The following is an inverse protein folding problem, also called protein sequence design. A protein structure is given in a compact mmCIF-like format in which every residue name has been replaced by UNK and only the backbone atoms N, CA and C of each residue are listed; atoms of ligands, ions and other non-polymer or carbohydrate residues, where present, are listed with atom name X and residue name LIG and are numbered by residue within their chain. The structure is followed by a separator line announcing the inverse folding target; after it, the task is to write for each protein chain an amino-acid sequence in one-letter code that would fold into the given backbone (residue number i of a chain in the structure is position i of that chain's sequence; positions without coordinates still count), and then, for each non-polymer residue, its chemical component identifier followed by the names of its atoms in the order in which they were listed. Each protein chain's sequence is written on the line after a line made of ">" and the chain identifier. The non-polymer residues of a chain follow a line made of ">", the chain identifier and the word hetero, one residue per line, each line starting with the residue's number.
data_IF_087639869290
#
_entry.id   IF_087639869290
#
_cell.length_a   1.000
_cell.length_b   1.000
_cell.length_c   1.000
_cell.angle_alpha   90.00
_cell.angle_beta   90.00
_cell.angle_gamma   90.00
#
_symmetry.space_group_name_H-M   'P 1'
#
loop_
_entity.id
_entity.type
_entity.pdbx_description
1 polymer ?
#
# COMPACT_ATOMS: atom_id res chain seq x y z
N UNK A 1 -9.40 45.39 1.52
CA UNK A 1 -10.49 44.64 1.86
C UNK A 1 -10.80 43.77 0.46
N UNK A 2 -10.39 42.56 0.15
CA UNK A 2 -10.42 41.56 -1.09
C UNK A 2 -10.29 40.63 -0.97
N UNK A 3 -11.10 39.88 0.02
CA UNK A 3 -11.28 38.57 0.29
C UNK A 3 -11.87 37.42 -0.55
N UNK A 4 -13.11 38.24 -1.08
CA UNK A 4 -13.98 37.37 -2.82
C UNK A 4 -13.36 37.07 -3.86
N UNK A 5 -12.42 37.70 -3.61
CA UNK A 5 -11.45 37.86 -5.70
C UNK A 5 -10.85 36.50 -5.57
N UNK A 6 -9.85 36.17 -4.25
CA UNK A 6 -9.27 35.41 -4.20
C UNK A 6 -9.62 33.31 -4.18
N UNK A 7 -11.37 34.21 -3.42
CA UNK A 7 -11.84 32.86 -3.34
C UNK A 7 -12.62 32.33 -4.90
N UNK A 8 -12.97 33.35 -5.37
CA UNK A 8 -13.58 33.45 -6.83
C UNK A 8 -12.60 32.74 -7.93
N UNK A 9 -11.06 32.87 -7.52
CA UNK A 9 -9.66 32.57 -8.40
C UNK A 9 -9.58 30.98 -7.81
N UNK A 10 -10.05 30.51 -6.83
CA UNK A 10 -9.50 28.99 -6.38
C UNK A 10 -10.59 28.25 -6.77
N UNK A 11 -11.86 29.05 -7.12
CA UNK A 11 -12.78 28.16 -7.66
C UNK A 11 -12.71 27.98 -9.35
N UNK A 12 -12.60 29.07 -9.49
CA UNK A 12 -12.12 28.70 -11.05
C UNK A 12 -10.93 28.19 -11.36
N UNK A 13 -10.19 28.34 -10.61
CA UNK A 13 -8.73 26.98 -10.60
C UNK A 13 -9.23 25.84 -10.51
N UNK A 14 -10.01 25.60 -10.00
CA UNK A 14 -11.00 24.06 -9.66
C UNK A 14 -11.77 23.53 -10.68
N UNK A 15 -11.95 24.88 -11.79
CA UNK A 15 -13.45 24.53 -12.32
C UNK A 15 -12.64 24.45 -13.84
N UNK A 16 -11.21 25.03 -14.06
CA UNK A 16 -10.31 24.73 -15.14
C UNK A 16 -9.54 23.44 -15.05
N UNK A 17 -9.30 23.32 -13.57
CA UNK A 17 -8.56 21.90 -13.81
C UNK A 17 -9.51 20.73 -13.94
N UNK A 18 -10.83 20.81 -13.92
CA UNK A 18 -11.64 19.61 -13.92
C UNK A 18 -12.49 19.93 -15.45
N UNK A 19 -12.43 20.36 -16.53
CA UNK A 19 -12.98 20.73 -17.63
C UNK A 19 -11.93 20.54 -18.58
N UNK A 20 -10.84 20.01 -18.85
CA UNK A 20 -10.28 18.85 -19.85
C UNK A 20 -11.23 17.82 -20.24
N UNK A 21 -12.11 18.60 -21.26
CA UNK A 21 -13.43 17.21 -21.69
C UNK A 21 -12.05 16.78 -22.53
N UNK A 22 -11.75 15.74 -22.42
CA UNK A 22 -11.58 14.08 -22.94
C UNK A 22 -13.01 14.41 -23.66
N UNK A 23 -13.26 14.12 -24.49
CA UNK A 23 -14.44 13.49 -25.07
C UNK A 23 -14.05 11.97 -25.15
N UNK A 24 -13.80 11.21 -23.93
CA UNK A 24 -13.40 10.16 -23.68
C UNK A 24 -15.33 9.33 -23.72
N UNK A 25 -15.80 8.34 -24.18
CA UNK A 25 -17.18 7.77 -24.19
C UNK A 25 -16.87 7.38 -23.21
N UNK A 26 -17.58 7.36 -21.63
CA UNK A 26 -17.53 6.84 -20.54
C UNK A 26 -17.58 5.50 -21.11
N UNK A 27 -16.52 4.35 -21.44
CA UNK A 27 -17.37 3.19 -21.67
C UNK A 27 -16.79 2.40 -20.34
N UNK A 28 -16.84 2.79 -19.50
CA UNK A 28 -17.49 1.85 -18.10
C UNK A 28 -18.51 1.53 -18.48
N UNK A 29 -18.80 0.24 -19.22
CA UNK A 29 -19.87 -0.59 -19.14
C UNK A 29 -20.30 -0.69 -17.86
N UNK A 30 -21.61 -0.84 -17.49
CA UNK A 30 -22.50 -1.12 -15.67
C UNK A 30 -21.91 -2.38 -15.21
N UNK A 31 -20.66 -3.56 -15.92
CA UNK A 31 -20.14 -4.49 -15.54
C UNK A 31 -18.81 -4.16 -15.03
N UNK A 32 -18.06 -3.26 -15.81
CA UNK A 32 -16.83 -2.78 -15.65
C UNK A 32 -16.12 -2.67 -14.12
N UNK A 33 -16.85 -1.85 -13.38
CA UNK A 33 -16.57 -2.20 -12.21
C UNK A 33 -16.90 -3.42 -11.11
N UNK A 34 -18.30 -4.05 -11.47
CA UNK A 34 -18.45 -5.57 -10.83
C UNK A 34 -16.82 -6.43 -11.61
N UNK A 35 -16.67 -6.07 -12.98
CA UNK A 35 -15.49 -7.12 -12.86
C UNK A 35 -14.27 -6.94 -12.43
N UNK A 36 -13.73 -5.83 -12.62
CA UNK A 36 -12.35 -5.76 -11.76
C UNK A 36 -12.50 -4.95 -10.16
N UNK A 37 -13.33 -4.72 -10.14
CA UNK A 37 -13.77 -4.40 -8.60
C UNK A 37 -12.37 -5.26 -7.26
N UNK A 38 -13.07 -6.84 -7.77
CA UNK A 38 -12.08 -7.46 -6.94
C UNK A 38 -10.86 -7.43 -6.97
N UNK A 39 -9.94 -6.98 -7.57
CA UNK A 39 -8.13 -7.22 -8.01
C UNK A 39 -7.89 -6.08 -7.21
N UNK A 40 -8.54 -4.87 -7.19
CA UNK A 40 -8.40 -3.52 -6.20
C UNK A 40 -8.42 -3.67 -4.56
N UNK A 41 -9.50 -4.73 -4.55
CA UNK A 41 -9.57 -5.06 -2.93
C UNK A 41 -8.90 -6.54 -2.86
N UNK A 42 -8.66 -7.39 -4.00
CA UNK A 42 -7.39 -7.84 -3.63
C UNK A 42 -6.20 -7.23 -3.46
N UNK A 43 -5.77 -6.77 -3.55
CA UNK A 43 -4.52 -5.25 -3.38
C UNK A 43 -4.48 -4.79 -1.94
N UNK A 44 -5.58 -4.14 -1.84
CA UNK A 44 -6.26 -4.06 -0.49
C UNK A 44 -6.11 -4.49 0.74
N UNK A 45 -6.50 -6.31 0.85
CA UNK A 45 -6.01 -7.28 1.21
C UNK A 45 -5.02 -7.51 1.46
N UNK A 46 -3.91 -7.73 0.70
CA UNK A 46 -2.55 -7.94 0.99
C UNK A 46 -2.09 -7.15 1.68
N UNK A 47 -2.04 -5.66 1.03
CA UNK A 47 -1.40 -4.67 2.20
C UNK A 47 -1.97 -4.79 3.64
N UNK A 48 -3.31 -5.04 4.10
CA UNK A 48 -3.75 -5.60 5.17
C UNK A 48 -3.25 -6.40 5.82
N UNK A 49 -2.90 -7.55 5.42
CA UNK A 49 -1.97 -8.68 5.85
C UNK A 49 -0.99 -7.87 6.06
N UNK A 50 0.17 -8.12 4.93
CA UNK A 50 1.48 -7.03 5.35
C UNK A 50 1.77 -6.05 6.57
N UNK A 51 0.36 -5.15 6.99
CA UNK A 51 0.39 -4.71 7.77
C UNK A 51 0.31 -5.06 9.36
N UNK A 52 -0.53 -5.86 8.90
CA UNK A 52 -0.54 -7.46 10.47
C UNK A 52 0.87 -7.77 10.44
N UNK A 53 1.45 -8.47 9.56
CA UNK A 53 2.94 -8.80 9.51
C UNK A 53 3.73 -8.11 10.28
N UNK A 54 3.83 -6.50 9.84
CA UNK A 54 4.74 -5.93 10.14
C UNK A 54 4.25 -5.29 11.66
N UNK A 55 3.25 -5.62 11.85
CA UNK A 55 2.78 -4.91 13.55
C UNK A 55 3.26 -6.37 14.41
N UNK A 56 3.38 -7.37 13.99
CA UNK A 56 3.85 -8.66 14.71
C UNK A 56 4.87 -9.01 14.49
N UNK A 57 6.01 -8.49 13.32
CA UNK A 57 7.25 -8.34 13.63
C UNK A 57 7.84 -7.27 14.79
N UNK A 58 7.21 -6.33 14.83
CA UNK A 58 7.75 -5.30 15.61
C UNK A 58 7.05 -5.86 17.08
N UNK A 59 5.74 -6.69 17.55
CA UNK A 59 5.74 -6.99 18.29
C UNK A 59 6.65 -8.44 19.24
N UNK A 60 6.77 -8.97 18.24
CA UNK A 60 8.05 -9.93 18.91
C UNK A 60 9.37 -9.40 18.49
N UNK A 61 9.75 -8.44 18.44
CA UNK A 61 11.46 -7.46 18.71
C UNK A 61 12.21 -7.22 17.98
N UNK A 62 11.74 -7.78 16.66
CA UNK A 62 12.29 -7.67 15.24
C UNK A 62 12.64 -6.56 14.82
N UNK A 63 14.03 -5.98 14.73
CA UNK A 63 14.31 -4.32 14.44
C UNK A 63 14.36 -4.16 12.89
N UNK A 64 12.96 -3.39 12.53
CA UNK A 64 12.54 -3.17 11.19
C UNK A 64 13.39 -1.48 10.78
N UNK A 65 14.54 -0.86 11.84
CA UNK A 65 14.61 0.86 11.52
C UNK A 65 15.40 0.16 10.41
N UNK A 66 16.73 -0.99 10.33
CA UNK A 66 16.72 -0.84 9.06
C UNK A 66 16.57 -0.73 7.80
N UNK A 67 16.03 -1.07 7.59
CA UNK A 67 14.53 -1.34 6.67
C UNK A 67 13.68 -0.11 5.95
N UNK A 68 13.50 0.76 7.34
CA UNK A 68 12.15 1.72 7.62
C UNK A 68 11.71 2.37 5.94
N UNK A 69 13.41 2.96 5.66
CA UNK A 69 13.29 4.09 4.63
C UNK A 69 12.82 3.52 3.47
N UNK A 70 13.14 2.47 3.30
CA UNK A 70 13.28 1.59 2.21
C UNK A 70 11.61 1.05 2.25
N UNK A 71 10.91 0.72 2.88
CA UNK A 71 9.62 -0.01 3.53
C UNK A 71 8.71 1.44 3.11
N UNK A 72 9.35 2.70 3.65
CA UNK A 72 7.89 3.77 3.73
C UNK A 72 8.17 4.03 1.97
N UNK A 73 9.10 4.60 1.14
CA UNK A 73 9.36 4.66 -0.43
C UNK A 73 8.38 3.88 -0.77
N UNK A 74 8.74 2.02 -1.03
CA UNK A 74 7.41 1.53 -1.24
C UNK A 74 6.07 1.51 -0.87
N UNK A 75 5.91 1.45 0.35
CA UNK A 75 4.33 1.52 1.11
C UNK A 75 3.68 3.06 -0.06
N UNK A 76 4.55 4.80 0.21
CA UNK A 76 4.23 5.28 -0.76
C UNK A 76 3.83 4.98 -2.36
N UNK A 77 4.76 4.41 -3.05
CA UNK A 77 4.70 3.62 -4.06
C UNK A 77 3.31 3.12 -4.18
N UNK A 78 2.96 1.92 -3.21
CA UNK A 78 1.85 1.05 -3.42
C UNK A 78 0.62 2.40 -3.14
N UNK A 79 0.64 3.27 -2.13
CA UNK A 79 -0.82 4.03 -2.03
C UNK A 79 -0.73 4.73 -3.17
N UNK A 80 0.30 5.43 -4.38
CA UNK A 80 -0.16 6.13 -5.16
C UNK A 80 -1.20 5.44 -6.31
N UNK A 81 -0.14 4.17 -6.61
CA UNK A 81 -1.36 3.41 -7.88
C UNK A 81 -2.07 2.58 -7.41
N UNK A 82 -2.43 2.18 -6.09
CA UNK A 82 -3.82 1.91 -5.29
C UNK A 82 -5.02 2.85 -5.58
N UNK A 83 -4.94 4.18 -5.10
CA UNK A 83 -5.28 5.51 -5.91
C UNK A 83 -5.54 5.36 -6.75
N UNK A 84 -4.51 5.49 -7.89
CA UNK A 84 -4.77 5.67 -9.37
C UNK A 84 -5.56 4.65 -9.91
N UNK A 85 -5.47 2.91 -9.32
CA UNK A 85 -5.92 2.00 -9.91
C UNK A 85 -7.80 2.07 -9.73
N UNK A 86 -8.16 2.86 -7.91
CA UNK A 86 -9.62 3.79 -7.61
C UNK A 86 -9.94 4.31 -8.94
N UNK A 87 -9.24 5.33 -9.06
CA UNK A 87 -9.35 6.67 -10.54
C UNK A 87 -9.92 6.16 -11.64
N UNK A 88 -9.34 4.91 -12.10
CA UNK A 88 -9.25 4.56 -13.43
C UNK A 88 -10.40 3.01 -13.40
N UNK A 89 -10.42 2.63 -12.34
CA UNK A 89 -12.11 1.77 -12.02
C UNK A 89 -12.77 2.78 -12.23
N UNK A 90 -13.08 3.80 -11.67
CA UNK A 90 -14.66 4.58 -11.34
C UNK A 90 -14.69 5.68 -13.35
N UNK A 91 -13.45 5.42 -14.07
CA UNK A 91 -13.46 6.04 -15.68
C UNK A 91 -13.68 5.28 -16.51
N UNK A 92 -13.56 3.63 -16.45
CA UNK A 92 -13.39 2.64 -17.24
C UNK A 92 -12.14 2.53 -18.18
N UNK A 93 -11.25 2.93 -17.62
CA UNK A 93 -9.89 3.35 -18.39
C UNK A 93 -9.06 1.55 -18.20
N UNK A 94 -9.63 0.39 -18.41
CA UNK A 94 -8.94 -1.03 -18.78
C UNK A 94 -7.17 -0.65 -18.59
N UNK A 95 -6.90 0.06 -19.64
CA UNK A 95 -5.31 -0.21 -19.74
C UNK A 95 -4.51 0.84 -18.74
N UNK A 96 -5.16 1.85 -17.86
CA UNK A 96 -4.25 2.48 -17.17
C UNK A 96 -4.81 1.78 -15.68
N UNK A 97 -6.35 1.06 -15.75
CA UNK A 97 -6.27 0.53 -14.23
C UNK A 97 -5.81 -0.87 -14.37
N UNK A 98 -5.20 -1.63 -15.57
CA UNK A 98 -4.48 -3.18 -15.11
C UNK A 98 -2.51 -2.41 -14.84
N UNK A 99 -2.59 -1.38 -15.98
CA UNK A 99 -0.77 -0.80 -15.62
C UNK A 99 -1.23 -0.53 -13.52
N UNK A 100 -1.82 0.43 -13.23
CA UNK A 100 -2.01 1.03 -11.83
C UNK A 100 -2.08 -0.37 -10.63
N UNK A 101 -3.23 -1.43 -11.19
CA UNK A 101 -3.19 -2.30 -9.97
C UNK A 101 -1.61 -3.00 -9.74
N UNK A 102 -1.04 -3.33 -11.49
CA UNK A 102 0.09 -4.58 -11.26
C UNK A 102 1.34 -3.88 -10.73
N UNK A 103 1.30 -1.84 -10.73
CA UNK A 103 2.23 -1.34 -10.23
C UNK A 103 2.35 -1.69 -8.58
N UNK A 104 0.94 -2.03 -7.94
CA UNK A 104 0.39 -1.67 -6.64
C UNK A 104 0.65 -3.11 -5.95
N UNK A 105 0.57 -4.27 -7.17
CA UNK A 105 0.86 -5.64 -6.36
C UNK A 105 2.67 -5.62 -6.43
N UNK A 106 2.85 -5.20 -7.55
CA UNK A 106 4.64 -5.35 -7.37
C UNK A 106 5.17 -4.35 -6.17
N UNK A 107 4.83 -3.25 -5.87
CA UNK A 107 5.12 -2.58 -4.60
C UNK A 107 5.13 -3.33 -3.35
N UNK A 108 3.74 -4.04 -3.36
CA UNK A 108 3.51 -5.22 -2.21
C UNK A 108 4.58 -6.03 -1.76
N UNK A 109 4.54 -6.82 -3.24
CA UNK A 109 5.05 -8.16 -3.48
C UNK A 109 7.00 -7.84 -2.86
N UNK A 110 7.51 -6.06 -3.55
CA UNK A 110 8.74 -5.70 -2.88
C UNK A 110 8.83 -5.50 -1.30
N UNK A 111 7.60 -5.38 -0.39
CA UNK A 111 7.89 -5.20 0.69
C UNK A 111 7.55 -6.34 1.46
N UNK A 112 6.98 -7.53 0.88
CA UNK A 112 7.41 -8.90 1.46
C UNK A 112 8.59 -9.30 1.32
N UNK A 113 9.65 -9.18 0.15
CA UNK A 113 11.40 -9.85 -0.34
C UNK A 113 11.53 -8.70 0.90
N UNK A 114 11.11 -7.17 1.19
CA UNK A 114 12.09 -6.79 2.55
C UNK A 114 11.95 -7.80 3.89
N UNK A 115 10.60 -7.60 4.30
CA UNK A 115 10.55 -8.72 5.40
C UNK A 115 10.81 -9.78 5.66
N UNK A 116 11.39 -10.70 4.42
CA UNK A 116 11.95 -11.53 4.40
C UNK A 116 13.29 -12.07 4.55
N UNK A 117 14.16 -10.78 3.91
CA UNK A 117 15.20 -10.27 4.25
C UNK A 117 15.76 -9.89 5.30
N UNK A 118 14.61 -8.92 6.44
CA UNK A 118 14.97 -8.46 7.70
C UNK A 118 14.51 -9.60 8.38
N UNK A 119 13.62 -10.72 8.35
CA UNK A 119 13.89 -11.85 9.63
C UNK A 119 14.69 -13.11 9.05
N UNK A 120 15.26 -13.21 8.01
CA UNK A 120 16.50 -13.64 7.98
C UNK A 120 18.12 -13.08 8.48
N UNK A 121 18.20 -12.25 8.51
CA UNK A 121 18.94 -11.22 8.96
C UNK A 121 18.75 -11.16 10.95
N UNK A 122 17.61 -11.66 11.15
CA UNK A 122 17.75 -11.09 12.71
C UNK A 122 18.04 -12.66 13.25
N UNK A 123 19.26 -11.92 14.43
CA UNK A 123 19.49 -13.18 15.54
C UNK A 123 18.41 -13.97 16.07
N UNK A 124 18.74 -15.44 15.43
CA UNK A 124 17.89 -16.49 15.90
C UNK A 124 18.58 -16.06 17.31
N UNK A 125 17.76 -16.12 18.21
CA UNK A 125 18.07 -16.21 19.31
C UNK A 125 17.48 -18.08 19.81
N UNK A 126 18.73 -18.72 19.76
CA UNK A 126 19.09 -20.33 20.52
C UNK A 126 17.85 -20.44 22.07
N UNK A 127 17.23 -21.39 21.49
CA UNK A 127 16.32 -21.45 22.65
C UNK A 127 16.86 -21.50 23.53
N UNK A 128 16.17 -20.78 25.56
CA UNK A 128 17.27 -20.60 26.52
C UNK A 128 17.28 -22.19 26.81
N UNK A 129 19.13 -22.73 27.01
CA UNK A 129 19.30 -23.43 27.40
C UNK A 129 18.26 -24.05 28.74
N UNK A 130 18.00 -25.15 28.85
CA UNK A 130 16.90 -25.39 29.82
C UNK A 130 17.62 -25.76 31.02
N UNK A 131 17.85 -24.39 32.36
CA UNK A 131 18.33 -25.06 33.40
C UNK A 131 17.98 -26.10 34.03
N UNK A 132 19.12 -27.14 33.83
CA UNK A 132 18.94 -28.22 34.90
C UNK A 132 18.76 -27.87 35.92
N UNK A 133 17.51 -28.64 36.51
CA UNK A 133 17.64 -28.33 38.14
C UNK A 133 19.27 -28.43 39.02
N UNK A 134 19.84 -27.50 39.03
CA UNK A 134 21.05 -27.69 40.12
C UNK A 134 20.57 -29.15 41.42
N UNK A 135 21.05 -30.18 41.24
CA UNK A 135 20.67 -31.02 42.12
C UNK A 135 21.62 -30.72 43.14
N UNK A 136 20.39 -30.62 44.35
CA UNK A 136 20.24 -30.55 45.74
C UNK A 136 20.99 -31.84 46.14
N UNK A 137 22.51 -32.00 46.54
CA UNK A 137 22.71 -32.94 47.59
C UNK A 137 22.53 -32.84 48.81
N UNK A 138 21.30 -33.64 49.31
CA UNK A 138 21.23 -33.32 51.07
C UNK A 138 21.93 -34.32 51.25
#
# INVERSE_FOLDING_TARGET
>A
MSKPIILALILSLLVVSGCATTKQPLIASPNFVEEYLPAVLGVEGEYNEITAELKMARWLGIDLEPIKDELTNILDIYWVYYRAAHTYLTSGDLSRYKQAVGRAENALQKVRDLLEKAEKAAPQEAPPESSKPKRLSL
#
